data_IF_141800781109
#
_entry.id   IF_141800781109
#
_cell.length_a   1.000
_cell.length_b   1.000
_cell.length_c   1.000
_cell.angle_alpha   90.00
_cell.angle_beta   90.00
_cell.angle_gamma   90.00
#
_symmetry.space_group_name_H-M   'P 1'
#
loop_
_entity.id
_entity.type
_entity.pdbx_description
1 polymer ?
#
# COMPACT_ATOMS: atom_id res chain seq x y z
N UNK A 1 11.28 14.80 21.86
CA UNK A 1 11.93 13.66 21.69
C UNK A 1 12.58 13.66 23.00
N UNK A 2 12.31 12.51 23.52
CA UNK A 2 13.07 12.28 25.31
C UNK A 2 14.85 11.60 24.95
N UNK A 3 15.32 11.53 25.79
CA UNK A 3 16.84 11.39 25.65
C UNK A 3 16.47 9.42 25.00
N UNK A 4 15.46 9.02 25.70
CA UNK A 4 15.45 7.34 25.38
C UNK A 4 14.74 7.11 24.28
N UNK A 5 13.68 7.98 23.23
CA UNK A 5 13.03 8.07 22.11
C UNK A 5 14.37 8.10 20.93
N UNK A 6 14.95 9.08 21.30
CA UNK A 6 16.21 9.32 20.20
C UNK A 6 17.35 7.72 20.09
N UNK A 7 17.31 7.44 21.31
CA UNK A 7 18.16 5.83 21.05
C UNK A 7 17.38 4.59 20.64
N UNK A 8 15.88 5.03 20.55
CA UNK A 8 15.29 4.11 20.08
C UNK A 8 14.96 4.20 18.07
N UNK A 9 15.15 6.23 18.34
CA UNK A 9 15.43 6.01 16.89
C UNK A 9 17.03 5.99 16.34
N UNK A 10 17.70 5.89 16.63
CA UNK A 10 19.08 5.61 16.54
C UNK A 10 19.23 4.05 16.44
N UNK A 11 19.11 3.28 16.97
CA UNK A 11 19.10 2.06 16.89
C UNK A 11 18.07 1.52 16.14
N UNK A 12 16.90 1.91 15.25
CA UNK A 12 16.04 1.64 14.25
C UNK A 12 17.06 1.88 13.01
N UNK A 13 17.45 3.65 13.38
CA UNK A 13 18.08 3.72 11.73
C UNK A 13 19.56 2.50 11.34
N UNK A 14 20.09 2.22 12.58
CA UNK A 14 21.54 1.21 12.67
C UNK A 14 21.33 -0.07 12.10
N UNK A 15 19.75 -0.28 12.28
CA UNK A 15 19.40 -1.40 11.96
C UNK A 15 18.77 -1.98 10.27
N UNK A 16 17.94 -0.65 10.18
CA UNK A 16 17.14 -0.93 9.17
C UNK A 16 17.53 0.37 7.71
N UNK A 17 18.48 0.89 8.37
CA UNK A 17 18.83 2.47 7.64
C UNK A 17 17.82 3.11 7.93
N UNK A 18 17.65 3.55 6.34
CA UNK A 18 17.09 5.10 5.82
C UNK A 18 15.40 5.05 6.11
N UNK A 19 15.07 4.62 7.30
CA UNK A 19 13.67 4.73 7.50
C UNK A 19 12.29 4.01 6.88
N UNK A 20 13.14 3.07 6.09
CA UNK A 20 12.39 2.63 4.46
C UNK A 20 12.24 3.52 3.58
N UNK A 21 12.58 4.79 3.64
CA UNK A 21 12.48 6.22 2.75
C UNK A 21 11.91 5.21 1.21
N UNK A 22 12.90 4.66 0.70
CA UNK A 22 12.86 3.86 -0.35
C UNK A 22 11.33 3.51 -1.00
N UNK A 23 10.74 2.65 0.25
CA UNK A 23 9.61 1.70 0.24
C UNK A 23 8.51 2.80 0.43
N UNK A 24 8.54 4.22 1.26
CA UNK A 24 7.54 5.18 1.43
C UNK A 24 7.55 6.05 -0.11
N UNK A 25 8.91 6.49 -0.57
CA UNK A 25 8.38 7.00 -2.16
C UNK A 25 8.10 6.33 -3.06
N UNK A 26 8.09 5.28 -2.88
CA UNK A 26 7.57 4.13 -4.35
C UNK A 26 6.03 4.24 -3.64
N UNK A 27 5.91 3.65 -2.16
CA UNK A 27 4.36 3.55 -2.36
C UNK A 27 3.37 5.44 -2.64
N UNK A 28 4.68 6.07 -2.11
CA UNK A 28 3.91 7.56 -2.94
C UNK A 28 3.76 7.89 -3.89
N UNK A 29 4.46 7.23 -4.90
CA UNK A 29 4.31 7.44 -6.12
C UNK A 29 3.21 6.48 -6.59
N UNK A 30 3.08 4.91 -6.04
CA UNK A 30 2.38 4.50 -6.59
C UNK A 30 0.43 4.74 -6.12
N UNK A 31 0.22 5.54 -4.63
CA UNK A 31 -0.74 5.77 -4.31
C UNK A 31 -1.13 7.23 -5.74
N UNK A 32 0.04 7.97 -5.70
CA UNK A 32 -0.71 8.92 -6.84
C UNK A 32 -1.14 8.68 -8.39
N UNK A 33 -0.34 7.37 -8.81
CA UNK A 33 -1.08 6.50 -10.29
C UNK A 33 -2.31 6.37 -9.62
N UNK A 34 -2.26 5.53 -8.44
CA UNK A 34 -3.81 4.92 -8.40
C UNK A 34 -4.95 5.75 -8.08
N UNK A 35 -4.62 7.43 -7.44
CA UNK A 35 -5.50 8.65 -7.42
C UNK A 35 -5.82 8.81 -8.69
N UNK A 36 -4.90 9.42 -9.51
CA UNK A 36 -4.83 9.78 -10.92
C UNK A 36 -5.99 8.62 -12.10
N UNK A 37 -5.47 7.23 -11.89
CA UNK A 37 -6.07 6.20 -12.91
C UNK A 37 -7.74 5.87 -12.03
N UNK A 38 -7.63 5.96 -11.12
CA UNK A 38 -9.39 5.72 -9.98
C UNK A 38 -9.88 7.21 -10.60
N UNK A 39 -9.66 8.11 -10.71
CA UNK A 39 -10.24 9.46 -10.79
C UNK A 39 -10.96 9.58 -12.55
N UNK A 40 -10.32 8.83 -12.86
CA UNK A 40 -11.10 8.50 -14.78
C UNK A 40 -11.60 7.04 -15.03
N UNK A 41 -11.99 6.38 -13.55
CA UNK A 41 -12.31 4.85 -14.12
C UNK A 41 -13.73 4.80 -13.30
N UNK A 42 -14.80 3.77 -13.58
CA UNK A 42 -15.70 3.65 -12.80
C UNK A 42 -15.39 2.94 -11.36
N UNK A 43 -16.20 2.93 -10.17
CA UNK A 43 -15.22 2.30 -9.28
C UNK A 43 -15.08 0.94 -9.18
N UNK A 44 -15.83 -0.47 -10.00
CA UNK A 44 -15.67 -1.11 -10.07
C UNK A 44 -14.10 -2.09 -10.80
N UNK A 45 -13.99 -0.90 -11.65
CA UNK A 45 -12.05 -0.56 -11.92
C UNK A 45 -11.37 -0.09 -11.40
N UNK A 46 -11.37 0.54 -10.42
CA UNK A 46 -10.36 0.90 -9.47
C UNK A 46 -9.44 0.26 -9.46
N UNK A 47 -8.21 0.55 -8.99
CA UNK A 47 -6.86 -0.31 -8.85
C UNK A 47 -6.32 0.34 -7.62
N UNK A 48 -5.80 -0.55 -6.77
CA UNK A 48 -5.05 -0.49 -5.61
C UNK A 48 -3.20 -0.28 -6.20
N UNK A 49 -2.53 1.03 -5.07
CA UNK A 49 -1.31 1.53 -5.42
C UNK A 49 -0.29 0.28 -5.73
N UNK A 50 -0.41 -0.73 -5.01
CA UNK A 50 0.37 -1.93 -4.88
C UNK A 50 0.32 -2.73 -6.14
N UNK A 51 -0.29 -2.51 -7.41
CA UNK A 51 -0.04 -3.04 -8.68
C UNK A 51 0.84 -2.32 -9.47
N UNK A 52 1.50 -1.07 -8.86
CA UNK A 52 2.69 -0.70 -9.47
C UNK A 52 3.93 -0.81 -8.39
N UNK A 53 3.96 -1.78 -7.67
CA UNK A 53 4.57 -2.01 -6.57
C UNK A 53 5.11 -3.98 -6.81
N UNK A 54 5.10 -4.22 -7.91
CA UNK A 54 5.70 -5.91 -8.50
C UNK A 54 6.15 -6.46 -7.11
N UNK A 55 7.24 -6.48 -6.33
CA UNK A 55 7.46 -6.94 -5.30
C UNK A 55 6.74 -6.71 -4.22
N UNK A 56 6.12 -6.15 -3.79
CA UNK A 56 5.09 -5.97 -3.01
C UNK A 56 4.31 -6.90 -3.13
N UNK A 57 4.00 -7.99 -2.23
CA UNK A 57 2.91 -8.90 -1.62
C UNK A 57 1.29 -8.25 -1.76
N UNK A 58 0.57 -8.83 -2.66
CA UNK A 58 -0.86 -8.35 -2.29
C UNK A 58 -0.96 -8.90 -1.00
N UNK A 59 -1.98 -7.88 -0.28
CA UNK A 59 -2.49 -8.86 0.97
C UNK A 59 -3.83 -9.69 0.42
N UNK A 60 -3.56 -11.21 1.20
CA UNK A 60 -4.68 -12.11 0.42
C UNK A 60 -5.86 -12.00 1.34
N UNK A 61 -6.74 -11.55 0.62
CA UNK A 61 -8.24 -10.78 1.13
C UNK A 61 -8.90 -12.03 1.41
N UNK A 62 -9.39 -11.76 2.82
CA UNK A 62 -10.34 -13.01 3.55
C UNK A 62 -11.63 -14.11 2.41
N UNK A 63 -11.87 -14.59 2.60
CA UNK A 63 -12.66 -15.77 1.57
C UNK A 63 -14.03 -15.06 1.58
N UNK A 64 -14.15 -14.10 2.82
CA UNK A 64 -15.37 -13.28 2.82
C UNK A 64 -15.14 -12.21 2.21
N UNK A 65 -14.04 -11.47 2.05
CA UNK A 65 -13.95 -10.38 1.49
C UNK A 65 -13.89 -10.89 -0.23
N UNK A 66 -13.43 -11.78 -0.48
CA UNK A 66 -13.07 -12.54 -2.17
C UNK A 66 -14.96 -12.75 -2.77
N UNK A 67 -15.48 -13.46 -1.88
CA UNK A 67 -16.99 -13.97 -2.05
C UNK A 67 -17.75 -12.33 -2.02
N UNK A 68 -17.09 -11.45 -1.18
CA UNK A 68 -18.50 -10.37 -1.62
C UNK A 68 -17.90 -9.52 -2.97
N UNK A 69 -16.89 -9.45 -3.46
CA UNK A 69 -16.31 -8.50 -4.74
C UNK A 69 -16.56 -10.10 -5.85
N UNK A 70 -17.03 -11.34 -5.40
CA UNK A 70 -16.97 -12.34 -6.54
C UNK A 70 -18.91 -11.78 -6.92
N UNK A 71 -19.62 -11.80 -5.95
CA UNK A 71 -21.01 -11.41 -5.93
C UNK A 71 -21.56 -9.81 -7.01
N UNK A 72 -20.33 -9.08 -6.19
CA UNK A 72 -20.96 -7.32 -6.87
C UNK A 72 -20.04 -8.06 -8.11
N UNK A 73 -19.21 -8.49 -8.80
CA UNK A 73 -18.95 -8.83 -10.02
C UNK A 73 -19.82 -9.66 -11.01
N UNK A 74 -20.72 -10.64 -10.60
CA UNK A 74 -21.89 -11.20 -10.67
C UNK A 74 -23.25 -10.26 -11.37
N UNK A 75 -23.14 -9.40 -10.33
CA UNK A 75 -24.68 -8.52 -10.53
C UNK A 75 -24.83 -7.14 -11.59
N UNK A 76 -23.35 -7.00 -11.83
CA UNK A 76 -22.92 -6.03 -12.82
C UNK A 76 -23.16 -6.65 -14.35
#
# INVERSE_FOLDING_TARGET
>A
MTPKELRIWQAYRNRYGSFNLGRRIEQGAGNLYALYFNGKVEEDKRVDARIFMPHETMPELTFEEQRMQAIKKKSA
#
